data_IF_582346388813
#
_entry.id   IF_582346388813
#
_cell.length_a   1.000
_cell.length_b   1.000
_cell.length_c   1.000
_cell.angle_alpha   90.00
_cell.angle_beta   90.00
_cell.angle_gamma   90.00
#
_symmetry.space_group_name_H-M   'P 1'
#
loop_
_entity.id
_entity.type
_entity.pdbx_description
1 polymer ?
#
# COMPACT_ATOMS: atom_id res chain seq x y z
N UNK A 1 15.97 -11.60 41.27
CA UNK A 1 15.04 -11.78 39.83
C UNK A 1 14.11 -10.49 40.69
N UNK A 2 15.18 -9.57 39.84
CA UNK A 2 13.74 -7.74 39.76
C UNK A 2 12.80 -8.16 38.71
N UNK A 3 11.58 -7.65 39.25
CA UNK A 3 10.69 -8.31 38.28
C UNK A 3 10.40 -6.69 37.49
N UNK A 4 10.87 -6.05 36.69
CA UNK A 4 10.74 -4.92 36.65
C UNK A 4 9.13 -4.47 35.92
N UNK A 5 8.71 -3.69 36.70
CA UNK A 5 7.11 -3.72 36.28
C UNK A 5 7.33 -2.31 35.49
N UNK A 6 7.29 -2.39 34.05
CA UNK A 6 7.13 -1.39 33.26
C UNK A 6 5.47 -0.29 34.09
N UNK A 7 5.52 0.29 34.66
CA UNK A 7 4.85 1.62 34.55
C UNK A 7 4.55 2.17 33.50
N UNK A 8 3.20 2.09 32.57
CA UNK A 8 2.84 3.24 31.26
C UNK A 8 2.80 3.82 32.16
N UNK A 9 3.48 5.18 31.12
CA UNK A 9 3.22 6.31 31.42
C UNK A 9 2.73 6.80 30.58
N UNK A 10 1.83 7.57 31.17
CA UNK A 10 0.36 8.16 30.18
C UNK A 10 0.89 9.72 30.10
N UNK A 11 1.46 10.10 29.09
CA UNK A 11 1.80 11.74 29.08
C UNK A 11 -0.14 12.48 28.27
N UNK A 12 -0.31 13.09 28.86
CA UNK A 12 -1.94 14.25 28.55
C UNK A 12 -1.06 15.12 27.26
N UNK A 13 -1.38 14.75 25.96
CA UNK A 13 -1.06 15.68 24.89
C UNK A 13 -2.15 16.29 24.70
N UNK A 14 -2.07 17.96 24.38
CA UNK A 14 -2.81 19.09 24.21
C UNK A 14 -3.55 18.94 23.43
N UNK A 15 -3.04 18.58 22.15
CA UNK A 15 -3.52 18.57 20.64
C UNK A 15 -4.10 17.33 20.35
N UNK A 16 -4.82 15.93 21.25
CA UNK A 16 -5.00 14.90 21.61
C UNK A 16 -6.58 14.91 20.30
N UNK A 17 -6.45 13.57 19.81
CA UNK A 17 -7.81 13.67 19.24
C UNK A 17 -9.06 13.44 19.85
N UNK A 18 -9.72 14.60 19.21
CA UNK A 18 -11.38 14.84 19.77
C UNK A 18 -12.50 14.21 19.18
N UNK A 19 -13.12 14.55 19.81
CA UNK A 19 -14.38 13.17 19.39
C UNK A 19 -15.26 14.51 19.17
N UNK A 20 -15.72 14.45 17.30
CA UNK A 20 -16.50 15.91 17.18
C UNK A 20 -17.87 15.26 17.21
N UNK A 21 -18.73 14.16 17.03
CA UNK A 21 -19.88 13.53 17.22
C UNK A 21 -19.91 11.95 17.02
N UNK A 22 -21.05 11.86 16.85
CA UNK A 22 -21.12 9.46 16.31
C UNK A 22 -21.56 10.01 15.23
N UNK A 23 -20.57 9.28 14.52
CA UNK A 23 -20.59 8.38 13.48
C UNK A 23 -20.76 7.32 12.94
N UNK A 24 -21.21 6.85 12.04
CA UNK A 24 -21.36 4.99 11.93
C UNK A 24 -20.51 4.23 11.88
N UNK A 25 -20.44 2.86 12.15
CA UNK A 25 -19.47 1.92 12.22
C UNK A 25 -19.92 0.87 10.80
N UNK A 26 -18.72 -0.31 10.84
CA UNK A 26 -19.14 -1.16 10.45
C UNK A 26 -20.69 -2.10 10.77
N UNK A 27 -20.46 -1.90 11.59
CA UNK A 27 -21.52 -2.42 12.97
C UNK A 27 -22.92 -1.79 12.30
N UNK A 28 -23.18 -0.54 12.19
CA UNK A 28 -24.29 0.56 12.16
C UNK A 28 -24.57 0.27 10.93
N UNK A 29 -23.77 -0.46 10.12
CA UNK A 29 -23.92 -0.43 8.61
C UNK A 29 -24.09 -2.25 8.38
N UNK A 30 -23.98 -3.04 9.23
CA UNK A 30 -24.56 -3.75 9.10
C UNK A 30 -25.96 -4.19 10.07
N UNK A 31 -26.63 -3.11 10.79
CA UNK A 31 -27.62 -3.28 12.07
C UNK A 31 -28.71 -2.65 11.10
N UNK A 32 -27.74 -1.60 9.72
CA UNK A 32 -29.27 -1.11 8.66
C UNK A 32 -28.93 -1.93 7.93
N UNK A 33 -28.72 -3.33 8.21
CA UNK A 33 -28.66 -4.53 6.75
C UNK A 33 -30.24 -4.71 6.73
N UNK A 34 -31.01 -4.77 5.64
CA UNK A 34 -32.20 -5.24 5.57
C UNK A 34 -32.53 -6.76 6.30
N UNK A 35 -31.71 -7.70 6.51
CA UNK A 35 -31.52 -9.07 6.70
C UNK A 35 -31.29 -8.78 8.69
N UNK A 36 -30.98 -7.80 8.84
CA UNK A 36 -30.90 -7.90 10.45
C UNK A 36 -31.51 -9.06 11.03
N UNK A 37 -32.90 -8.78 10.73
CA UNK A 37 -33.86 -9.93 11.75
C UNK A 37 -33.85 -11.53 11.05
N UNK A 38 -33.28 -11.99 9.89
CA UNK A 38 -32.83 -13.01 9.81
C UNK A 38 -31.53 -13.27 10.45
N UNK A 39 -30.66 -12.30 10.40
CA UNK A 39 -29.08 -12.79 11.09
C UNK A 39 -29.49 -12.41 12.87
N UNK A 40 -30.37 -12.13 13.25
CA UNK A 40 -30.87 -12.23 14.56
C UNK A 40 -30.90 -13.71 15.23
N UNK A 41 -31.25 -14.84 14.39
CA UNK A 41 -31.91 -16.14 14.36
C UNK A 41 -30.77 -16.92 13.51
N UNK A 42 -30.16 -16.33 12.90
CA UNK A 42 -29.29 -17.01 11.98
C UNK A 42 -28.04 -16.12 11.68
N UNK A 43 -26.66 -16.09 12.42
CA UNK A 43 -25.28 -15.63 12.35
C UNK A 43 -25.00 -15.60 10.88
N UNK A 44 -24.95 -16.95 9.95
CA UNK A 44 -24.67 -17.36 8.56
C UNK A 44 -25.51 -16.63 7.42
N UNK A 45 -26.42 -15.83 7.78
CA UNK A 45 -27.55 -15.28 6.97
C UNK A 45 -26.74 -14.96 6.03
N UNK A 46 -27.38 -15.15 4.45
CA UNK A 46 -28.00 -15.87 3.74
C UNK A 46 -27.80 -17.44 3.52
N UNK A 47 -27.31 -17.74 4.42
CA UNK A 47 -26.33 -18.97 4.14
C UNK A 47 -27.59 -19.86 5.16
N UNK A 48 -27.47 -21.38 5.47
CA UNK A 48 -28.61 -21.73 6.48
C UNK A 48 -28.26 -22.28 7.05
N UNK A 49 -26.72 -22.04 7.40
CA UNK A 49 -26.59 -22.61 8.47
C UNK A 49 -24.44 -22.40 8.49
N UNK A 50 -23.91 -22.27 9.25
CA UNK A 50 -22.56 -22.39 9.52
C UNK A 50 -21.51 -22.92 8.72
N UNK A 51 -22.21 -24.61 8.76
CA UNK A 51 -21.17 -25.17 7.79
C UNK A 51 -21.54 -25.27 5.98
N UNK A 52 -22.53 -24.84 5.92
CA UNK A 52 -22.91 -24.54 4.39
C UNK A 52 -22.23 -23.41 4.42
N UNK A 53 -21.88 -22.09 4.94
CA UNK A 53 -21.12 -21.10 4.65
C UNK A 53 -19.81 -21.57 4.95
N UNK A 54 -19.25 -22.04 5.94
CA UNK A 54 -18.04 -22.88 5.42
C UNK A 54 -17.74 -23.69 3.88
N UNK A 55 -18.66 -24.07 3.22
CA UNK A 55 -18.60 -24.64 1.94
C UNK A 55 -18.99 -23.65 0.85
N UNK A 56 -19.61 -22.65 0.93
CA UNK A 56 -19.75 -22.04 0.22
C UNK A 56 -18.47 -21.44 0.31
N UNK A 57 -17.56 -20.66 1.18
CA UNK A 57 -16.64 -20.16 1.20
C UNK A 57 -15.19 -21.19 0.64
N UNK A 58 -15.29 -22.35 1.07
CA UNK A 58 -14.39 -22.82 0.35
C UNK A 58 -14.99 -23.04 -1.41
N UNK A 59 -15.99 -23.47 -1.74
CA UNK A 59 -16.08 -23.39 -3.05
C UNK A 59 -15.93 -22.00 -3.90
N UNK A 60 -15.89 -20.92 -3.25
CA UNK A 60 -15.20 -19.54 -3.74
C UNK A 60 -13.94 -19.90 -3.49
N UNK A 61 -13.19 -20.05 -3.05
CA UNK A 61 -11.70 -19.85 -3.06
C UNK A 61 -11.04 -20.81 -3.62
N UNK A 62 -11.91 -22.18 -3.78
CA UNK A 62 -11.25 -23.53 -4.38
C UNK A 62 -10.56 -22.92 -5.96
N UNK A 63 -10.75 -21.99 -6.45
CA UNK A 63 -10.66 -21.74 -7.55
C UNK A 63 -11.14 -22.58 -8.92
N UNK A 64 -12.66 -23.45 -8.78
CA UNK A 64 -13.09 -24.36 -9.59
C UNK A 64 -13.60 -23.13 -10.52
N UNK A 65 -14.24 -23.83 -11.49
CA UNK A 65 -15.09 -23.09 -12.64
C UNK A 65 -16.36 -23.33 -11.95
N UNK A 66 -17.54 -22.32 -12.96
CA UNK A 66 -18.66 -21.97 -12.53
C UNK A 66 -19.20 -23.60 -12.53
N UNK A 67 -19.06 -24.14 -13.86
CA UNK A 67 -19.55 -25.26 -14.38
C UNK A 67 -19.32 -26.34 -13.91
N UNK A 68 -17.90 -26.56 -13.38
CA UNK A 68 -17.32 -27.04 -12.46
C UNK A 68 -17.75 -27.30 -10.48
N UNK A 69 -18.35 -25.98 -9.97
CA UNK A 69 -18.60 -25.65 -9.05
C UNK A 69 -20.31 -26.45 -9.30
N UNK A 70 -21.32 -26.24 -10.71
CA UNK A 70 -22.65 -26.68 -10.58
C UNK A 70 -22.48 -28.30 -10.90
N UNK A 71 -21.14 -29.03 -11.52
CA UNK A 71 -21.36 -30.21 -11.48
C UNK A 71 -20.90 -30.52 -10.04
N UNK A 72 -20.36 -30.50 -9.31
CA UNK A 72 -19.86 -30.52 -7.53
C UNK A 72 -21.86 -30.84 -6.88
N UNK A 73 -22.20 -29.43 -7.11
CA UNK A 73 -23.88 -29.28 -6.29
C UNK A 73 -24.28 -30.38 -7.09
N UNK A 74 -24.34 -30.91 -8.27
CA UNK A 74 -25.07 -32.15 -9.28
C UNK A 74 -25.07 -33.16 -8.28
N UNK A 75 -23.90 -33.92 -7.74
CA UNK A 75 -23.77 -35.12 -7.26
C UNK A 75 -24.68 -34.98 -6.04
N UNK A 76 -25.07 -36.44 -5.78
CA UNK A 76 -26.30 -36.99 -5.05
C UNK A 76 -25.89 -36.75 -4.19
N UNK A 77 -25.11 -36.83 -3.27
CA UNK A 77 -24.33 -36.60 -1.66
C UNK A 77 -24.25 -35.24 -1.32
N UNK A 78 -24.27 -34.16 -2.46
CA UNK A 78 -24.02 -33.15 -2.21
C UNK A 78 -25.88 -32.54 -1.92
N UNK A 79 -26.63 -32.98 -3.14
CA UNK A 79 -27.61 -32.87 -3.78
C UNK A 79 -28.79 -33.20 -2.43
N UNK A 80 -28.59 -34.10 -1.92
CA UNK A 80 -29.12 -35.04 -0.32
C UNK A 80 -29.09 -33.47 0.84
N UNK A 81 -27.76 -32.65 0.53
CA UNK A 81 -28.23 -31.79 1.48
C UNK A 81 -29.09 -30.59 1.26
N UNK A 82 -29.81 -29.37 2.45
CA UNK A 82 -30.49 -29.14 1.87
C UNK A 82 -29.81 -27.59 2.22
N UNK A 83 -29.01 -27.00 1.30
CA UNK A 83 -28.18 -26.46 1.10
C UNK A 83 -29.58 -24.66 0.52
N UNK A 84 -29.02 -23.60 0.60
CA UNK A 84 -29.99 -22.42 0.40
C UNK A 84 -29.40 -22.26 -1.52
N UNK A 85 -28.36 -22.63 -2.01
CA UNK A 85 -28.52 -22.63 -3.39
C UNK A 85 -27.98 -24.14 -4.04
N UNK A 86 -28.20 -23.62 -5.48
CA UNK A 86 -28.27 -25.23 -6.18
C UNK A 86 -27.74 -25.03 -7.41
N UNK A 87 -26.98 -23.51 -7.51
CA UNK A 87 -26.42 -23.45 -8.44
C UNK A 87 -25.13 -22.65 -8.07
N UNK A 88 -23.97 -22.27 -9.14
CA UNK A 88 -22.64 -21.56 -8.60
C UNK A 88 -23.44 -20.16 -8.59
N UNK A 89 -24.16 -19.97 -9.75
CA UNK A 89 -25.12 -18.63 -9.93
C UNK A 89 -25.60 -18.47 -9.21
N UNK A 90 -26.83 -19.22 -8.12
CA UNK A 90 -26.98 -19.21 -6.92
C UNK A 90 -26.49 -18.61 -5.49
N UNK A 91 -25.43 -19.83 -5.70
CA UNK A 91 -24.13 -19.34 -4.74
C UNK A 91 -23.95 -17.36 -4.58
N UNK A 92 -23.66 -17.05 -6.22
CA UNK A 92 -23.39 -15.55 -5.87
C UNK A 92 -23.79 -14.71 -5.84
N UNK A 93 -25.37 -15.00 -5.87
CA UNK A 93 -26.65 -14.52 -5.74
C UNK A 93 -26.57 -13.90 -4.44
N UNK A 94 -26.31 -15.21 -3.76
CA UNK A 94 -26.49 -15.24 -2.00
C UNK A 94 -25.06 -13.96 -1.35
N UNK A 95 -23.56 -14.49 -2.07
CA UNK A 95 -22.38 -13.57 -1.56
C UNK A 95 -23.22 -12.20 -1.72
N UNK A 96 -23.50 -11.86 -3.05
CA UNK A 96 -24.01 -10.29 -3.25
C UNK A 96 -25.18 -9.66 -2.09
N UNK A 97 -25.61 -10.67 -1.24
CA UNK A 97 -26.53 -10.21 -0.16
C UNK A 97 -25.62 -9.75 0.68
N UNK A 98 -24.01 -9.84 1.32
CA UNK A 98 -23.81 -9.79 2.12
C UNK A 98 -23.06 -8.22 2.00
N UNK A 99 -22.71 -8.31 3.24
CA UNK A 99 -22.29 -6.41 3.38
C UNK A 99 -21.10 -6.60 2.52
N UNK A 100 -21.14 -5.67 1.33
CA UNK A 100 -20.01 -5.19 0.42
C UNK A 100 -19.17 -4.49 1.14
N UNK A 101 -17.70 -4.70 0.82
CA UNK A 101 -16.49 -3.96 0.84
C UNK A 101 -16.27 -3.09 -0.20
N UNK A 102 -15.30 -2.05 0.29
CA UNK A 102 -14.96 -1.05 -1.04
C UNK A 102 -15.12 -1.29 -2.59
N UNK A 103 -16.32 -0.67 -3.36
CA UNK A 103 -16.12 -1.23 -4.37
C UNK A 103 -15.07 -0.67 -5.82
N UNK A 104 -14.90 -2.03 -6.87
CA UNK A 104 -14.25 -1.36 -7.70
C UNK A 104 -14.75 -0.62 -8.66
N UNK A 105 -14.25 0.58 -9.25
CA UNK A 105 -14.05 1.54 -10.28
C UNK A 105 -13.05 1.33 -11.20
N UNK A 106 -13.62 1.55 -12.41
CA UNK A 106 -12.54 2.08 -13.61
C UNK A 106 -12.79 3.33 -14.24
N UNK A 107 -11.55 3.35 -14.97
CA UNK A 107 -11.28 4.78 -15.40
C UNK A 107 -10.76 4.59 -16.58
N UNK A 108 -10.75 5.11 -17.71
CA UNK A 108 -9.81 5.44 -18.98
C UNK A 108 -8.63 6.56 -18.55
N UNK A 109 -7.92 5.89 -18.84
CA UNK A 109 -6.86 6.86 -18.65
C UNK A 109 -5.95 7.43 -20.06
N UNK A 110 -5.42 8.92 -20.46
CA UNK A 110 -5.22 9.42 -21.55
C UNK A 110 -3.64 9.17 -21.69
N UNK A 111 -2.83 8.54 -22.21
CA UNK A 111 -1.27 8.39 -22.60
C UNK A 111 -1.23 9.72 -23.41
N UNK A 112 0.31 10.14 -23.36
CA UNK A 112 0.93 11.05 -24.12
C UNK A 112 1.20 10.30 -25.24
N UNK A 113 1.50 8.95 -25.01
CA UNK A 113 2.04 8.52 -26.69
C UNK A 113 0.68 6.77 -27.01
N UNK A 114 0.75 6.85 -27.93
CA UNK A 114 -0.26 5.79 -28.27
C UNK A 114 -0.02 4.15 -27.18
N UNK A 115 -0.45 3.76 -27.24
CA UNK A 115 -0.69 2.64 -26.57
C UNK A 115 -1.52 1.10 -27.70
N UNK A 116 -1.22 -0.13 -27.45
CA UNK A 116 -1.45 -0.89 -28.44
C UNK A 116 -3.06 -1.15 -28.14
N UNK A 117 -3.03 -1.19 -26.54
CA UNK A 117 -4.31 -1.17 -25.58
C UNK A 117 -4.24 0.10 -25.22
N UNK A 118 -5.96 0.39 -25.16
CA UNK A 118 -6.30 1.53 -24.78
C UNK A 118 -5.97 1.32 -22.90
N UNK A 119 -5.26 2.30 -22.45
CA UNK A 119 -5.14 2.19 -20.85
C UNK A 119 -6.45 2.73 -19.70
N UNK A 120 -6.64 0.87 -19.38
CA UNK A 120 -7.97 1.37 -18.13
C UNK A 120 -7.32 0.95 -16.79
N UNK A 121 -7.70 1.71 -16.07
CA UNK A 121 -7.44 2.01 -14.60
C UNK A 121 -8.44 1.02 -13.78
N UNK A 122 -8.47 0.17 -13.48
CA UNK A 122 -9.38 -0.81 -11.87
C UNK A 122 -8.63 0.01 -10.58
N UNK A 123 -9.60 0.58 -9.94
CA UNK A 123 -9.03 0.85 -8.62
C UNK A 123 -10.35 0.97 -7.50
N UNK A 124 -10.16 1.10 -6.13
CA UNK A 124 -10.87 1.24 -5.12
C UNK A 124 -10.85 2.68 -4.75
N UNK A 125 -12.09 3.55 -4.56
CA UNK A 125 -12.13 4.75 -3.50
C UNK A 125 -11.12 4.26 -1.99
N UNK A 126 -10.24 5.13 -2.04
CA UNK A 126 -9.33 5.25 -1.12
C UNK A 126 -9.79 5.31 0.32
N UNK A 127 -10.73 6.46 0.75
CA UNK A 127 -11.57 6.55 1.84
C UNK A 127 -12.30 5.50 2.20
N UNK A 128 -13.00 4.75 1.34
CA UNK A 128 -14.18 3.58 1.34
C UNK A 128 -13.04 2.47 2.05
N UNK A 129 -12.08 2.72 1.45
CA UNK A 129 -10.47 1.36 2.21
C UNK A 129 -10.14 1.63 3.55
N UNK A 130 -9.87 3.32 3.83
CA UNK A 130 -9.36 3.66 4.75
C UNK A 130 -10.68 3.19 5.90
N UNK A 131 -11.90 3.44 5.70
CA UNK A 131 -12.67 2.92 6.50
C UNK A 131 -12.86 1.87 6.77
N UNK A 132 -13.08 1.17 5.96
CA UNK A 132 -12.74 -0.29 5.58
C UNK A 132 -11.71 -0.73 7.03
N UNK A 133 -10.23 -0.70 6.57
CA UNK A 133 -9.36 -0.96 7.65
C UNK A 133 -9.49 -0.55 9.07
N UNK A 134 -9.98 0.67 9.69
CA UNK A 134 -10.27 1.29 10.93
C UNK A 134 -11.21 0.05 11.43
N UNK A 135 -12.04 -0.18 10.91
CA UNK A 135 -13.74 -0.90 11.14
C UNK A 135 -12.79 -2.49 11.30
N UNK A 136 -11.75 -2.82 10.84
CA UNK A 136 -11.25 -4.30 10.84
C UNK A 136 -11.03 -4.58 11.91
N UNK A 137 -11.37 -5.70 12.73
CA UNK A 137 -11.89 -6.24 14.47
C UNK A 137 -10.23 -6.19 14.68
N UNK A 138 -9.50 -5.82 15.60
CA UNK A 138 -8.30 -6.03 15.93
C UNK A 138 -8.59 -6.57 17.27
N UNK A 139 -8.07 -7.87 17.09
CA UNK A 139 -8.00 -8.74 18.22
C UNK A 139 -7.47 -8.10 19.55
N UNK A 140 -7.91 -8.04 20.45
CA UNK A 140 -7.66 -7.48 22.27
C UNK A 140 -6.58 -6.68 21.91
N UNK A 141 -6.79 -5.40 22.54
CA UNK A 141 -6.90 -4.63 23.55
C UNK A 141 -5.35 -4.67 24.71
N UNK A 142 -4.49 -4.89 23.94
CA UNK A 142 -2.81 -4.61 24.50
C UNK A 142 -2.37 -3.89 23.40
N UNK A 143 -2.05 -2.46 23.74
CA UNK A 143 -1.06 -1.78 23.45
C UNK A 143 0.27 -2.41 23.61
N UNK A 144 1.34 -2.63 22.72
CA UNK A 144 2.45 -2.93 23.32
C UNK A 144 3.51 -2.06 22.72
N UNK A 145 4.67 -1.15 23.16
CA UNK A 145 5.61 -0.41 22.69
C UNK A 145 6.27 -1.16 21.43
N UNK A 146 6.12 -1.19 20.17
CA UNK A 146 6.74 -1.77 19.61
C UNK A 146 6.61 -0.97 18.01
N UNK A 147 5.50 0.30 17.85
CA UNK A 147 5.23 0.26 16.57
C UNK A 147 5.09 1.62 15.94
N UNK A 148 4.96 2.25 14.61
CA UNK A 148 5.37 3.30 14.43
C UNK A 148 4.77 4.27 14.97
N UNK A 149 3.49 4.63 15.49
CA UNK A 149 3.01 5.82 16.25
C UNK A 149 4.09 6.00 17.40
N UNK A 150 5.15 5.27 17.70
CA UNK A 150 6.06 5.21 18.71
C UNK A 150 7.80 5.94 18.53
N UNK A 151 7.20 6.29 17.34
CA UNK A 151 8.68 6.65 16.33
C UNK A 151 8.66 8.65 16.51
N UNK A 152 9.72 9.37 16.73
CA UNK A 152 9.31 10.94 16.73
C UNK A 152 8.47 11.26 15.38
N UNK A 153 8.68 10.64 14.38
CA UNK A 153 8.09 11.30 13.09
C UNK A 153 6.71 11.56 13.05
N UNK A 154 6.33 9.94 14.09
CA UNK A 154 4.51 10.45 14.39
C UNK A 154 4.03 11.97 14.98
N UNK A 155 4.71 11.47 16.06
CA UNK A 155 4.27 13.05 16.98
C UNK A 155 4.74 14.03 15.76
N UNK A 156 5.90 14.32 15.39
CA UNK A 156 6.43 15.77 14.60
C UNK A 156 5.09 16.04 13.88
N UNK A 157 4.54 14.80 13.20
CA UNK A 157 4.16 14.77 12.33
C UNK A 157 2.26 15.30 12.61
N UNK A 158 2.13 14.67 14.31
CA UNK A 158 0.88 15.11 14.85
C UNK A 158 0.75 16.77 15.54
N UNK A 159 2.30 17.23 15.73
CA UNK A 159 2.06 18.33 16.28
C UNK A 159 1.85 19.57 15.39
N UNK A 160 2.19 19.19 14.21
CA UNK A 160 1.56 19.91 12.88
C UNK A 160 0.11 20.32 12.46
N UNK A 161 -0.75 19.40 13.31
CA UNK A 161 -1.99 19.37 12.87
C UNK A 161 -2.75 20.16 13.55
N UNK A 162 -4.05 20.41 13.22
CA UNK A 162 -5.15 21.14 14.19
C UNK A 162 -5.17 20.53 15.51
N UNK A 163 -5.51 21.19 16.79
CA UNK A 163 -5.76 20.68 17.73
C UNK A 163 -7.26 19.84 17.76
N UNK A 164 -6.74 18.56 17.85
CA UNK A 164 -8.32 17.35 18.03
C UNK A 164 -8.14 17.19 17.09
N UNK A 165 -7.30 16.86 15.85
CA UNK A 165 -7.09 16.27 14.66
C UNK A 165 -6.15 15.01 14.82
N UNK A 166 -6.73 13.65 14.14
CA UNK A 166 -6.33 12.67 14.12
C UNK A 166 -5.42 12.22 13.11
N UNK A 167 -3.87 11.67 13.39
CA UNK A 167 -3.55 11.30 12.30
C UNK A 167 -3.63 9.84 12.05
N UNK A 168 -3.52 9.71 10.71
CA UNK A 168 -4.22 8.09 10.12
C UNK A 168 -3.00 8.07 9.05
N UNK A 169 -1.70 7.29 9.41
CA UNK A 169 -0.62 7.18 8.58
C UNK A 169 -0.96 6.10 7.26
N UNK A 170 -0.69 6.46 5.95
CA UNK A 170 -1.15 5.90 5.20
C UNK A 170 0.50 5.17 4.64
N UNK A 171 0.25 3.77 4.54
CA UNK A 171 1.21 2.80 4.07
C UNK A 171 0.77 2.70 2.91
N UNK A 172 1.53 3.02 1.24
CA UNK A 172 1.54 1.90 0.18
C UNK A 172 2.49 0.99 -0.20
N UNK A 173 1.68 0.09 -0.79
CA UNK A 173 3.16 -0.65 -1.82
C UNK A 173 2.90 -0.94 -3.06
N UNK A 174 3.67 -1.46 -3.87
CA UNK A 174 3.23 -1.92 -5.28
C UNK A 174 4.68 -2.77 -5.65
N UNK A 175 4.08 -3.84 -6.06
CA UNK A 175 5.58 -4.60 -6.93
C UNK A 175 4.78 -5.13 -8.63
N UNK A 176 5.50 -4.92 -9.53
CA UNK A 176 5.01 -5.71 -10.34
C UNK A 176 5.84 -6.89 -10.69
N UNK A 177 4.44 -7.70 -10.83
CA UNK A 177 4.60 -9.50 -10.61
C UNK A 177 3.93 -10.38 -11.72
N UNK A 178 4.57 -11.39 -12.32
CA UNK A 178 4.38 -12.32 -13.26
C UNK A 178 3.27 -13.22 -12.81
N UNK A 179 2.41 -13.12 -13.25
CA UNK A 179 1.10 -13.80 -12.75
C UNK A 179 0.83 -15.50 -13.83
N UNK A 180 1.26 -15.47 -14.86
CA UNK A 180 1.86 -16.46 -15.45
C UNK A 180 3.03 -16.43 -16.39
N UNK A 181 4.21 -17.60 -15.99
CA UNK A 181 5.62 -17.81 -16.89
C UNK A 181 5.12 -17.56 -18.16
N UNK A 182 4.18 -18.03 -18.96
CA UNK A 182 4.07 -18.72 -19.87
C UNK A 182 3.36 -17.80 -21.29
N UNK A 183 2.58 -16.92 -20.38
CA UNK A 183 2.03 -15.63 -21.68
C UNK A 183 2.82 -14.32 -20.91
N UNK A 184 3.50 -14.32 -20.25
CA UNK A 184 4.22 -13.06 -20.37
C UNK A 184 2.89 -12.42 -19.25
N UNK A 185 1.64 -12.52 -18.73
CA UNK A 185 0.98 -11.64 -18.34
C UNK A 185 1.60 -10.97 -16.68
N UNK A 186 1.44 -9.96 -16.77
CA UNK A 186 2.05 -9.44 -15.70
C UNK A 186 0.82 -8.39 -14.93
N UNK A 187 0.74 -8.49 -13.75
CA UNK A 187 0.17 -7.60 -13.09
C UNK A 187 1.07 -6.74 -12.24
N UNK A 188 0.35 -5.69 -11.89
CA UNK A 188 1.07 -4.53 -10.48
C UNK A 188 -0.06 -3.75 -9.98
N UNK A 189 -0.17 -4.99 -8.63
CA UNK A 189 -0.94 -4.17 -7.69
C UNK A 189 -0.37 -3.06 -7.02
N UNK A 190 -1.51 -2.21 -6.42
CA UNK A 190 -1.19 -1.02 -5.79
C UNK A 190 -2.10 -1.49 -4.90
N UNK A 191 -1.09 -1.80 -2.98
CA UNK A 191 -2.09 -2.12 -2.03
C UNK A 191 -2.45 -0.37 -0.80
N UNK A 192 -2.78 -0.57 -0.30
CA UNK A 192 -2.92 0.28 1.08
C UNK A 192 -3.42 -0.44 2.37
N UNK A 193 -2.43 0.35 3.14
CA UNK A 193 -2.89 0.12 4.99
C UNK A 193 -2.88 1.20 6.25
N UNK A 194 -2.56 0.99 6.93
CA UNK A 194 -2.19 1.98 7.79
C UNK A 194 -1.09 1.77 8.68
N UNK A 195 -0.35 2.90 8.97
CA UNK A 195 0.63 2.48 10.16
C UNK A 195 0.44 2.59 11.07
N UNK A 196 -1.02 3.10 11.71
CA UNK A 196 -1.99 3.22 13.11
C UNK A 196 -2.14 1.90 13.21
N UNK A 197 -2.18 0.49 12.64
CA UNK A 197 -2.18 -0.32 13.09
C UNK A 197 -0.93 -1.38 13.98
N UNK A 198 -1.46 -2.26 14.65
CA UNK A 198 -0.15 -2.68 15.40
C UNK A 198 0.83 -3.34 14.51
N UNK A 199 2.27 -3.12 14.48
CA UNK A 199 3.30 -4.13 13.88
C UNK A 199 3.24 -5.98 14.09
N UNK A 200 2.36 -6.37 15.55
CA UNK A 200 2.15 -7.10 15.93
C UNK A 200 1.30 -7.91 14.86
N UNK A 201 0.41 -7.47 14.72
CA UNK A 201 -1.20 -7.71 13.61
C UNK A 201 -0.72 -7.52 12.06
N UNK A 202 0.31 -6.70 11.96
CA UNK A 202 0.57 -6.59 10.63
C UNK A 202 1.34 -7.68 10.03
N UNK A 203 2.15 -8.23 11.20
CA UNK A 203 2.94 -9.40 10.62
C UNK A 203 2.49 -11.04 10.77
N UNK A 204 1.11 -10.96 11.57
CA UNK A 204 0.33 -12.17 10.51
C UNK A 204 -0.19 -12.77 9.68
N UNK A 205 0.41 -13.06 8.68
CA UNK A 205 0.11 -13.35 7.42
C UNK A 205 -0.69 -13.82 7.01
N UNK A 206 -2.50 -14.09 8.40
CA UNK A 206 -3.72 -13.87 8.01
C UNK A 206 -4.49 -13.09 7.82
N UNK A 207 -3.71 -11.82 8.46
CA UNK A 207 -4.85 -10.53 8.28
C UNK A 207 -4.69 -9.74 7.28
N UNK A 208 -5.94 -9.49 6.86
CA UNK A 208 -6.09 -8.86 5.59
C UNK A 208 -6.14 -6.90 5.88
N UNK A 209 -5.00 -7.03 6.06
CA UNK A 209 -4.07 -5.40 6.79
C UNK A 209 -3.90 -5.22 5.57
N UNK A 210 -3.56 -5.47 4.33
CA UNK A 210 -3.35 -4.99 2.89
C UNK A 210 -4.44 -5.23 2.33
N UNK A 211 -5.07 -4.18 2.26
CA UNK A 211 -6.24 -3.95 0.61
C UNK A 211 -5.70 -3.49 -0.85
N UNK A 212 -5.99 -4.83 -1.44
CA UNK A 212 -5.77 -4.30 -2.97
C UNK A 212 -6.84 -2.52 -3.31
N UNK A 213 -5.70 -1.84 -3.53
CA UNK A 213 -7.04 -0.41 -4.29
C UNK A 213 -6.34 -0.55 -5.30
N UNK A 214 -5.37 -0.99 -6.26
CA UNK A 214 -5.68 -0.54 -7.59
C UNK A 214 -4.84 -1.60 -8.24
N UNK A 215 -5.43 -1.86 -9.61
CA UNK A 215 -4.51 -2.36 -10.79
C UNK A 215 -3.71 -1.56 -11.50
N UNK A 216 -2.66 -1.42 -11.92
CA UNK A 216 -1.75 -0.33 -12.27
C UNK A 216 -1.48 -0.68 -13.73
N UNK A 217 -1.97 -0.15 -14.50
CA UNK A 217 -1.79 -0.57 -16.00
C UNK A 217 -0.33 -0.72 -16.39
N UNK A 218 0.26 -2.06 -17.18
CA UNK A 218 1.58 -2.57 -17.47
C UNK A 218 1.25 -1.88 -19.27
N UNK A 219 1.20 -0.77 -19.57
CA UNK A 219 1.22 -0.34 -20.74
C UNK A 219 2.18 -0.80 -21.24
N UNK A 220 1.51 -1.20 -23.47
CA UNK A 220 2.89 -1.37 -24.24
C UNK A 220 2.64 -0.15 -25.06
N UNK A 221 3.50 0.88 -25.53
CA UNK A 221 3.47 1.59 -26.05
C UNK A 221 3.91 1.38 -27.76
N UNK A 222 3.67 2.27 -28.04
CA UNK A 222 3.69 2.64 -30.01
C UNK A 222 4.37 3.46 -30.07
N UNK A 223 5.57 4.02 -29.49
CA UNK A 223 6.76 4.66 -29.80
C UNK A 223 7.75 4.33 -30.71
N UNK A 224 8.03 5.08 -31.81
CA UNK A 224 8.74 4.64 -32.30
C UNK A 224 10.56 4.69 -31.55
N UNK A 225 10.68 5.88 -30.81
CA UNK A 225 11.85 5.61 -29.94
C UNK A 225 11.79 5.07 -28.67
N UNK A 226 12.38 3.41 -28.52
CA UNK A 226 12.30 2.32 -27.61
C UNK A 226 12.42 2.63 -26.12
N UNK A 227 13.63 3.98 -26.43
CA UNK A 227 14.52 4.18 -25.06
C UNK A 227 13.10 5.10 -23.86
N UNK A 228 12.31 6.02 -24.79
CA UNK A 228 11.09 6.63 -24.14
C UNK A 228 10.32 5.49 -23.61
N UNK A 229 10.06 4.46 -23.93
CA UNK A 229 9.37 3.57 -23.37
C UNK A 229 8.99 3.72 -21.75
N UNK A 230 9.95 3.43 -20.99
CA UNK A 230 10.51 3.23 -19.76
C UNK A 230 9.92 4.91 -19.18
N UNK A 231 10.51 6.03 -19.71
CA UNK A 231 9.80 7.11 -19.40
C UNK A 231 8.22 6.96 -18.95
N UNK A 232 7.59 7.14 -20.75
CA UNK A 232 6.18 6.80 -20.93
C UNK A 232 5.30 6.26 -19.56
N UNK A 233 5.76 4.97 -19.45
CA UNK A 233 5.54 3.97 -18.52
C UNK A 233 5.38 4.70 -16.84
N UNK A 234 6.88 5.50 -16.99
CA UNK A 234 7.50 5.89 -15.31
C UNK A 234 5.82 7.29 -14.92
N UNK A 235 5.77 8.10 -16.44
CA UNK A 235 4.49 9.10 -16.69
C UNK A 235 3.26 8.90 -15.95
N UNK A 236 3.18 7.25 -16.80
CA UNK A 236 1.30 6.73 -16.62
C UNK A 236 1.12 6.52 -15.38
N UNK A 237 2.28 5.58 -14.34
CA UNK A 237 2.17 5.53 -13.32
C UNK A 237 2.09 6.47 -12.08
N UNK A 238 2.90 7.26 -12.20
CA UNK A 238 2.64 8.35 -11.39
C UNK A 238 0.83 9.31 -11.50
N UNK A 239 0.98 9.40 -12.63
CA UNK A 239 -0.31 10.44 -13.19
C UNK A 239 -1.73 9.06 -12.56
N UNK A 240 -1.56 7.87 -13.08
CA UNK A 240 -2.15 7.41 -12.34
C UNK A 240 -2.42 6.97 -10.90
N UNK A 241 -1.72 6.56 -10.27
CA UNK A 241 -1.51 6.91 -8.76
C UNK A 241 -1.95 8.15 -8.28
N UNK A 242 -1.89 9.38 -8.97
CA UNK A 242 -1.96 10.42 -8.51
C UNK A 242 -3.80 10.35 -8.64
N UNK A 243 -4.31 10.16 -9.28
CA UNK A 243 -5.75 9.87 -9.66
C UNK A 243 -6.50 9.03 -8.66
N UNK A 244 -5.84 8.47 -7.87
CA UNK A 244 -6.43 7.06 -7.09
C UNK A 244 -6.15 7.63 -5.82
N UNK A 245 -5.17 8.38 -5.67
CA UNK A 245 -5.32 9.07 -4.31
C UNK A 245 -5.03 10.42 -3.92
N UNK A 246 -5.79 10.71 -5.23
CA UNK A 246 -6.47 12.44 -4.70
C UNK A 246 -7.37 12.45 -3.49
N UNK A 247 -8.42 11.39 -3.07
CA UNK A 247 -8.95 11.53 -2.29
C UNK A 247 -8.12 11.68 -0.98
N UNK A 248 -7.11 11.10 -0.47
CA UNK A 248 -6.31 11.29 0.07
C UNK A 248 -5.18 12.72 0.67
N UNK A 249 -4.87 12.70 -1.09
CA UNK A 249 -4.19 14.11 -0.70
C UNK A 249 -5.14 14.98 0.29
N UNK A 250 -6.57 15.35 -0.23
CA UNK A 250 -7.31 16.16 -0.30
C UNK A 250 -7.43 15.78 1.65
N UNK A 251 -7.05 14.49 2.07
CA UNK A 251 -7.81 14.35 3.31
C UNK A 251 -6.58 14.85 3.94
N UNK A 252 -5.43 14.60 3.38
CA UNK A 252 -3.98 15.48 4.30
C UNK A 252 -3.85 16.83 4.46
N UNK A 253 -4.57 17.77 3.02
CA UNK A 253 -4.85 19.00 3.32
C UNK A 253 -5.52 19.95 4.37
N UNK A 254 -6.91 19.14 4.15
CA UNK A 254 -8.49 19.92 5.01
C UNK A 254 -8.52 18.91 6.21
N UNK A 255 -7.96 17.50 6.27
CA UNK A 255 -9.21 16.52 6.79
C UNK A 255 -10.11 16.28 6.30
N UNK A 256 -10.66 14.89 6.52
CA UNK A 256 -12.19 14.46 6.69
C UNK A 256 -12.27 13.65 7.64
N UNK A 257 -13.87 13.89 8.05
CA UNK A 257 -14.35 12.98 9.16
C UNK A 257 -14.53 11.54 8.69
N UNK A 258 -13.86 10.74 9.78
CA UNK A 258 -14.01 9.07 9.73
C UNK A 258 -14.79 8.67 10.67
N UNK A 259 -15.48 7.49 11.30
CA UNK A 259 -15.78 7.40 12.04
C UNK A 259 -14.92 6.06 12.39
N UNK A 260 -14.88 6.17 13.97
CA UNK A 260 -13.62 4.92 14.52
C UNK A 260 -14.07 3.71 14.70
N UNK A 261 -13.91 2.57 15.03
CA UNK A 261 -14.56 1.54 15.68
C UNK A 261 -15.94 1.50 16.49
N UNK A 262 -15.75 2.51 17.28
CA UNK A 262 -16.66 2.56 18.06
C UNK A 262 -17.35 3.87 18.07
N UNK A 263 -17.59 4.31 17.42
CA UNK A 263 -18.57 5.42 16.52
C UNK A 263 -18.12 6.54 16.83
N UNK A 264 -17.10 6.89 17.16
CA UNK A 264 -16.70 8.09 17.17
C UNK A 264 -16.23 9.25 15.51
N UNK A 265 -16.64 10.31 16.15
CA UNK A 265 -16.19 11.08 14.33
C UNK A 265 -15.14 11.75 14.73
N UNK A 266 -13.90 11.23 13.93
CA UNK A 266 -13.01 11.80 14.04
C UNK A 266 -12.43 12.79 12.93
N UNK A 267 -11.69 13.92 12.84
CA UNK A 267 -11.35 14.21 11.92
C UNK A 267 -9.90 14.29 11.39
N UNK A 268 -9.77 13.60 10.57
CA UNK A 268 -8.59 12.30 10.06
C UNK A 268 -7.49 13.29 9.14
N UNK A 269 -6.57 13.02 9.25
CA UNK A 269 -5.36 13.64 8.29
C UNK A 269 -4.62 12.05 7.60
N UNK A 270 -4.78 12.31 6.11
CA UNK A 270 -4.22 10.89 5.69
C UNK A 270 -2.50 11.65 5.20
N UNK A 271 -1.29 11.79 5.40
CA UNK A 271 -0.10 11.81 5.20
C UNK A 271 0.38 10.43 4.77
N UNK A 272 1.11 9.90 3.63
CA UNK A 272 2.13 8.96 3.56
C UNK A 272 3.66 8.79 3.93
N UNK A 273 3.16 8.00 4.66
CA UNK A 273 4.34 7.79 5.76
C UNK A 273 5.17 6.46 5.04
N UNK A 274 4.81 5.94 4.79
CA UNK A 274 5.62 4.69 4.11
C UNK A 274 5.19 4.11 2.68
N UNK A 275 6.16 3.85 1.66
CA UNK A 275 6.22 3.41 0.31
C UNK A 275 7.16 2.24 0.33
N UNK A 276 6.03 1.15 0.14
CA UNK A 276 7.30 -0.61 0.10
C UNK A 276 7.15 -0.99 -1.39
N UNK A 277 8.50 -0.64 -1.73
CA UNK A 277 8.93 -0.98 -3.32
C UNK A 277 10.30 -1.20 -2.95
N UNK A 278 10.26 -2.13 -4.32
CA UNK A 278 12.03 -2.75 -4.57
C UNK A 278 12.35 -1.61 -5.08
N UNK A 279 13.85 -1.68 -5.15
CA UNK A 279 14.82 -0.42 -5.53
C UNK A 279 14.77 0.10 -6.81
N UNK A 280 14.63 -1.12 -8.52
CA UNK A 280 13.49 -0.73 -9.21
C UNK A 280 12.76 0.74 -9.41
N UNK A 281 11.58 -0.01 -8.35
CA UNK A 281 10.33 1.03 -8.24
C UNK A 281 10.80 2.36 -7.24
N UNK A 282 11.05 1.78 -6.43
CA UNK A 282 11.65 3.04 -5.29
C UNK A 282 12.28 4.31 -6.64
N UNK A 283 13.32 4.19 -7.09
CA UNK A 283 13.42 4.95 -8.54
C UNK A 283 12.53 5.69 -9.09
N UNK A 284 11.55 4.88 -9.49
CA UNK A 284 10.31 5.07 -10.13
C UNK A 284 9.99 6.48 -9.57
N UNK A 285 9.41 6.04 -8.06
CA UNK A 285 8.37 6.38 -7.18
C UNK A 285 9.37 7.85 -6.92
N UNK A 286 10.48 7.95 -6.68
CA UNK A 286 11.45 8.87 -6.35
C UNK A 286 11.58 9.93 -7.65
N UNK A 287 11.38 9.22 -9.00
CA UNK A 287 12.36 10.34 -9.46
C UNK A 287 13.32 10.33 -10.58
N UNK A 288 14.19 9.19 -9.79
CA UNK A 288 15.54 9.65 -9.87
C UNK A 288 16.01 8.25 -10.50
N UNK A 289 17.39 8.52 -11.25
CA UNK A 289 17.81 7.82 -12.36
C UNK A 289 18.44 6.33 -11.55
N UNK A 290 18.55 5.23 -12.07
CA UNK A 290 19.69 3.85 -11.43
C UNK A 290 20.80 4.60 -11.35
N UNK A 291 21.67 5.67 -11.16
CA UNK A 291 22.85 5.76 -11.04
C UNK A 291 22.63 6.97 -9.77
N UNK A 292 21.49 6.91 -8.92
CA UNK A 292 21.35 8.30 -7.66
C UNK A 292 20.89 6.81 -6.93
N UNK A 293 20.70 7.46 -5.65
CA UNK A 293 19.86 7.45 -4.60
C UNK A 293 18.66 7.81 -4.62
N UNK A 294 17.77 6.71 -4.23
CA UNK A 294 16.06 7.10 -3.68
C UNK A 294 15.94 8.32 -2.41
N UNK A 295 16.55 8.04 -1.73
CA UNK A 295 16.60 8.55 -0.30
C UNK A 295 17.71 10.01 -0.39
N UNK A 296 18.59 9.98 -0.65
CA UNK A 296 19.69 10.73 -0.61
C UNK A 296 19.39 11.09 -2.06
N UNK A 297 20.57 12.62 -2.05
CA UNK A 297 21.23 12.92 -3.65
C UNK A 297 22.71 12.10 -3.79
N UNK A 298 22.72 11.10 -3.12
CA UNK A 298 24.26 10.69 -3.63
C UNK A 298 24.11 10.09 -5.15
N UNK A 299 24.99 10.18 -6.00
CA UNK A 299 25.06 9.52 -7.25
C UNK A 299 26.47 8.31 -6.89
N UNK A 300 26.10 7.48 -8.05
CA UNK A 300 26.40 6.24 -8.20
C UNK A 300 28.55 6.15 -7.31
N UNK A 301 28.85 7.66 -8.00
CA UNK A 301 30.29 7.61 -8.21
C UNK A 301 30.40 8.34 -7.19
N UNK A 302 29.84 8.52 -5.64
CA UNK A 302 29.95 8.86 -4.37
C UNK A 302 29.29 7.32 -3.22
N UNK A 303 29.01 6.43 -4.26
CA UNK A 303 29.05 5.08 -3.38
C UNK A 303 29.77 4.55 -2.45
N UNK A 304 30.07 4.63 -1.28
CA UNK A 304 31.27 3.92 -0.31
C UNK A 304 31.60 5.02 0.19
N UNK A 305 31.28 6.99 -0.21
CA UNK A 305 32.36 7.48 0.90
C UNK A 305 31.39 8.16 2.24
N UNK A 306 32.28 7.98 2.72
CA UNK A 306 32.18 8.08 4.46
C UNK A 306 31.55 9.21 4.61
N UNK A 307 31.36 10.21 3.49
CA UNK A 307 30.92 11.75 3.98
C UNK A 307 29.06 11.21 3.55
N UNK A 308 28.24 11.76 4.44
CA UNK A 308 27.01 11.59 4.10
C UNK A 308 26.15 12.93 2.88
N UNK A 309 25.35 12.14 1.68
CA UNK A 309 25.05 13.23 1.33
C UNK A 309 23.55 13.92 1.38
N UNK A 310 23.10 14.87 1.80
CA UNK A 310 21.82 15.87 1.95
C UNK A 310 20.69 14.63 1.50
N UNK A 311 19.65 14.95 2.24
CA UNK A 311 18.39 14.15 1.83
C UNK A 311 17.85 14.53 0.20
N UNK A 312 17.49 13.27 -0.16
CA UNK A 312 16.47 13.72 -1.36
C UNK A 312 15.01 13.92 -1.13
N UNK A 313 15.14 15.45 -0.92
CA UNK A 313 13.92 16.53 -0.27
C UNK A 313 12.85 16.50 -1.38
N UNK A 314 11.53 16.46 -1.11
CA UNK A 314 10.59 16.62 -2.25
C UNK A 314 10.80 18.29 -3.06
N UNK A 315 11.04 19.48 -1.71
CA UNK A 315 11.11 20.80 -2.53
C UNK A 315 12.29 20.81 -3.34
N UNK A 316 13.66 19.65 -3.01
CA UNK A 316 15.00 19.79 -4.02
C UNK A 316 14.40 19.18 -5.16
N UNK A 317 13.81 17.70 -5.17
CA UNK A 317 13.18 17.51 -6.19
C UNK A 317 12.03 18.31 -7.54
N UNK A 318 11.58 18.92 -7.09
CA UNK A 318 10.35 20.25 -7.27
C UNK A 318 11.36 21.32 -7.97
N UNK A 319 12.61 21.75 -7.66
CA UNK A 319 13.30 22.90 -7.20
C UNK A 319 14.16 22.41 -9.01
N UNK A 320 14.34 20.86 -9.39
CA UNK A 320 15.23 20.36 -10.38
C UNK A 320 14.51 20.47 -11.53
N UNK A 321 13.05 19.81 -11.00
CA UNK A 321 11.97 19.67 -12.12
C UNK A 321 11.97 21.12 -12.39
N UNK A 322 11.67 22.26 -11.83
CA UNK A 322 11.13 23.36 -12.13
C UNK A 322 12.72 23.98 -13.01
N UNK A 323 13.62 23.49 -12.76
CA UNK A 323 15.09 23.99 -13.89
C UNK A 323 15.13 23.60 -14.70
N UNK A 324 14.59 22.19 -15.26
CA UNK A 324 14.58 21.21 -16.30
C UNK A 324 13.66 21.99 -17.30
N UNK A 325 12.24 21.99 -16.91
CA UNK A 325 11.04 22.65 -17.57
C UNK A 325 11.59 24.21 -17.84
N UNK A 326 12.09 25.04 -17.42
CA UNK A 326 12.92 26.30 -17.81
C UNK A 326 13.79 26.44 -18.62
N UNK A 327 14.81 24.99 -18.72
CA UNK A 327 16.06 24.60 -19.72
C UNK A 327 15.27 23.98 -21.18
N UNK A 328 14.35 23.35 -20.67
CA UNK A 328 13.59 23.29 -22.38
C UNK A 328 12.79 23.69 -23.12
N UNK A 329 11.65 24.58 -22.40
CA UNK A 329 10.99 25.41 -23.02
C UNK A 329 9.65 25.12 -24.13
N UNK A 330 9.57 23.66 -23.61
CA UNK A 330 8.31 23.41 -24.16
C UNK A 330 8.63 22.51 -25.91
N UNK A 331 10.36 22.21 -25.45
CA UNK A 331 11.15 21.03 -27.03
C UNK A 331 10.84 19.62 -27.11
N UNK A 332 10.88 18.96 -27.43
CA UNK A 332 10.44 17.56 -27.58
C UNK A 332 10.93 16.69 -26.58
N UNK A 333 10.00 15.72 -26.67
CA UNK A 333 9.93 14.38 -25.29
C UNK A 333 11.49 14.00 -25.08
N UNK A 334 12.04 13.87 -26.08
CA UNK A 334 13.82 13.82 -26.07
C UNK A 334 14.56 14.54 -25.46
N UNK A 335 14.38 16.15 -26.06
CA UNK A 335 15.44 16.69 -25.17
C UNK A 335 15.43 17.17 -24.34
N UNK A 336 14.04 17.00 -23.58
CA UNK A 336 13.48 17.12 -21.74
C UNK A 336 14.30 16.02 -21.02
N UNK A 337 14.11 14.78 -21.98
CA UNK A 337 14.92 13.84 -20.86
C UNK A 337 15.99 13.77 -21.18
N UNK A 338 17.15 14.14 -21.94
CA UNK A 338 18.42 14.47 -21.99
C UNK A 338 18.47 15.53 -20.59
N UNK A 339 17.69 16.35 -20.61
CA UNK A 339 17.75 17.49 -19.58
C UNK A 339 17.71 16.98 -17.98
N UNK A 340 16.81 16.14 -17.98
CA UNK A 340 16.65 15.28 -16.96
C UNK A 340 17.88 14.29 -16.17
N UNK A 341 18.57 13.77 -17.50
CA UNK A 341 19.38 12.83 -17.07
C UNK A 341 20.56 13.71 -16.28
N UNK A 342 20.86 14.90 -16.89
CA UNK A 342 22.11 15.50 -16.39
C UNK A 342 21.79 15.94 -14.74
N UNK A 343 20.37 15.98 -14.46
CA UNK A 343 20.03 16.37 -12.78
C UNK A 343 19.77 14.98 -12.40
N UNK A 344 20.04 13.62 -12.78
CA UNK A 344 20.02 12.65 -12.41
C UNK A 344 18.34 11.98 -11.90
N UNK A 345 17.37 13.12 -12.57
CA UNK A 345 15.66 12.56 -13.05
C UNK A 345 15.84 11.40 -14.21
N UNK A 346 14.57 10.44 -13.92
CA UNK A 346 14.10 9.56 -14.24
C UNK A 346 13.73 10.16 -15.74
N UNK A 347 13.12 11.29 -15.87
CA UNK A 347 11.92 11.81 -16.52
C UNK A 347 11.05 12.18 -16.10
N UNK A 348 10.44 12.24 -14.80
CA UNK A 348 8.80 11.89 -14.64
C UNK A 348 8.78 13.62 -14.46
N UNK A 349 7.75 13.89 -14.69
CA UNK A 349 7.47 15.44 -15.00
C UNK A 349 6.66 16.00 -13.36
N UNK A 350 5.74 15.36 -13.13
CA UNK A 350 4.59 15.48 -11.68
C UNK A 350 4.89 14.70 -10.96
N UNK A 351 5.53 14.11 -10.11
CA UNK A 351 5.58 13.31 -9.54
C UNK A 351 3.90 13.35 -8.02
N UNK A 352 3.29 11.96 -8.05
CA UNK A 352 2.25 12.14 -7.30
C UNK A 352 2.30 12.69 -6.12
N UNK A 353 3.19 12.11 -5.24
CA UNK A 353 3.50 12.93 -3.71
C UNK A 353 3.58 14.11 -3.62
N UNK A 354 3.90 15.13 -4.57
CA UNK A 354 4.30 16.48 -4.68
C UNK A 354 3.35 17.20 -3.95
N UNK A 355 2.38 17.22 -4.57
CA UNK A 355 1.20 17.73 -3.49
C UNK A 355 0.18 17.41 -3.08
N UNK A 356 1.18 16.54 -1.92
CA UNK A 356 0.24 15.42 -0.99
C UNK A 356 0.96 15.95 0.23
N UNK A 357 0.22 16.60 1.18
CA UNK A 357 0.61 17.24 2.46
C UNK A 357 1.16 16.77 3.11
N UNK A 358 2.48 17.18 4.22
CA UNK A 358 3.29 16.26 4.84
C UNK A 358 3.60 15.09 4.52
N UNK A 359 4.08 15.27 3.14
CA UNK A 359 5.02 13.69 2.28
C UNK A 359 6.42 14.39 2.15
N UNK A 360 7.53 13.33 2.46
CA UNK A 360 8.39 13.91 2.29
C UNK A 360 9.37 12.50 1.83
N UNK A 361 9.53 11.88 0.64
CA UNK A 361 10.33 10.90 -0.35
C UNK A 361 11.17 10.50 0.94
N UNK A 362 12.69 11.05 1.02
CA UNK A 362 13.60 10.38 1.92
C UNK A 362 13.10 9.88 3.40
N UNK A 363 11.84 10.18 3.78
CA UNK A 363 11.05 9.69 4.79
C UNK A 363 10.26 8.80 4.78
N UNK A 364 9.58 8.52 3.77
CA UNK A 364 8.38 7.49 3.35
C UNK A 364 9.04 6.04 2.97
N UNK A 365 10.10 6.50 2.04
CA UNK A 365 10.76 5.74 1.44
C UNK A 365 11.59 4.55 2.62
N UNK A 366 11.57 3.15 2.87
CA UNK A 366 12.17 2.78 3.42
C UNK A 366 13.11 2.00 2.61
N UNK A 367 14.25 1.54 3.30
CA UNK A 367 15.30 0.93 2.93
C UNK A 367 14.80 -0.34 2.34
N UNK A 368 15.04 -1.17 1.12
CA UNK A 368 14.74 -2.20 0.94
C UNK A 368 15.75 -3.28 1.08
N UNK A 369 15.16 -4.20 2.53
CA UNK A 369 15.83 -4.92 3.40
C UNK A 369 16.50 -6.36 2.65
N UNK A 370 15.75 -6.85 1.42
CA UNK A 370 16.81 -7.42 1.01
C UNK A 370 18.05 -7.42 0.34
N UNK A 371 17.87 -5.77 0.17
CA UNK A 371 19.01 -4.97 -0.91
C UNK A 371 20.19 -4.34 0.10
N UNK A 372 19.48 -3.85 0.70
CA UNK A 372 20.63 -3.28 1.97
C UNK A 372 20.79 -3.93 3.28
N UNK A 373 20.40 -4.78 3.69
CA UNK A 373 20.33 -5.54 4.73
C UNK A 373 21.36 -6.50 4.09
N UNK A 374 20.27 -7.73 3.97
CA UNK A 374 20.67 -8.75 3.82
C UNK A 374 21.97 -9.16 2.47
N UNK A 375 21.64 -8.64 1.25
CA UNK A 375 23.17 -8.07 0.56
C UNK A 375 24.53 -8.09 0.54
N UNK A 376 24.13 -6.46 1.15
CA UNK A 376 25.14 -6.17 1.96
C UNK A 376 25.74 -6.49 3.23
N UNK A 377 25.49 -7.68 3.84
CA UNK A 377 25.86 -8.37 4.65
C UNK A 377 26.56 -9.60 4.17
N UNK A 378 26.37 -10.19 3.17
CA UNK A 378 26.95 -10.94 2.18
C UNK A 378 28.39 -10.18 1.37
N UNK A 379 27.89 -9.29 1.01
CA UNK A 379 29.16 -8.61 0.18
C UNK A 379 29.94 -7.65 0.60
N UNK A 380 29.99 -7.46 1.95
CA UNK A 380 30.59 -6.47 2.50
C UNK A 380 31.03 -6.95 4.08
N UNK A 381 29.83 -7.50 4.93
CA UNK A 381 30.35 -7.30 6.29
C UNK A 381 31.01 -9.53 6.44
N UNK A 382 30.60 -9.72 6.47
CA UNK A 382 30.58 -11.46 6.13
C UNK A 382 32.12 -11.39 5.49
N UNK A 383 32.58 -10.49 4.64
CA UNK A 383 33.97 -10.37 3.78
C UNK A 383 34.79 -9.72 4.65
N UNK A 384 34.93 -8.78 5.17
CA UNK A 384 35.40 -8.22 6.73
C UNK A 384 35.47 -9.26 7.91
N UNK A 385 34.19 -9.68 8.18
CA UNK A 385 34.59 -10.69 9.31
C UNK A 385 35.22 -11.95 8.93
N UNK A 386 35.00 -12.82 7.68
CA UNK A 386 35.78 -13.75 6.70
C UNK A 386 37.30 -13.57 7.28
N UNK A 387 38.05 -12.10 6.60
CA UNK A 387 39.11 -11.83 6.93
C UNK A 387 39.87 -11.38 7.93
N UNK A 388 38.76 -11.17 8.73
CA UNK A 388 39.46 -10.58 10.22
C UNK A 388 40.12 -11.85 11.51
N UNK A 389 38.80 -12.63 11.59
CA UNK A 389 38.61 -13.71 12.35
C UNK A 389 39.77 -15.19 11.36
N UNK A 390 39.08 -15.20 10.00
CA UNK A 390 39.50 -15.93 9.56
C UNK A 390 38.26 -17.10 9.24
N UNK A 391 37.94 -17.75 7.76
CA UNK A 391 36.63 -18.81 7.41
C UNK A 391 36.40 -19.91 8.74
N UNK A 392 37.40 -20.90 9.37
CA UNK A 392 36.93 -21.30 10.56
C UNK A 392 36.42 -20.87 11.75
N UNK A 393 36.78 -20.41 11.76
CA UNK A 393 36.55 -19.04 13.60
C UNK A 393 34.99 -18.73 12.93
N UNK A 394 35.11 -18.11 11.56
CA UNK A 394 33.31 -17.67 11.77
C UNK A 394 32.60 -18.39 11.79
N UNK A 395 33.02 -19.22 10.78
CA UNK A 395 32.09 -20.71 10.62
C UNK A 395 31.58 -21.63 11.90
N UNK A 396 32.77 -21.80 13.71
CA UNK A 396 32.43 -22.38 14.82
C UNK A 396 31.73 -21.19 15.71
N UNK A 397 31.81 -19.73 15.28
CA UNK A 397 31.10 -18.85 16.07
C UNK A 397 29.46 -19.04 15.73
N UNK A 398 29.60 -19.05 14.22
CA UNK A 398 27.74 -18.96 13.90
C UNK A 398 27.25 -20.67 14.37
N UNK A 399 28.19 -20.87 14.73
CA UNK A 399 27.41 -22.94 14.44
C UNK A 399 27.04 -22.72 16.36
N UNK A 400 27.01 -21.61 16.74
CA UNK A 400 26.81 -21.54 18.72
C UNK A 400 25.46 -20.27 18.66
N UNK A 401 25.36 -20.02 17.91
CA UNK A 401 23.95 -19.22 17.66
C UNK A 401 22.77 -20.01 17.40
#
# INVERSE_FOLDING_TARGET
>A
METWTHKLVTELYSGASANYGQGYTFMDVFDADPFLSECQHNLFYPFSSGAEWKFALWLTYSGLSMAAIDECLSLDVIKSQQFSFRTAKALWKLIELLPSGPWWKYQSVKTKSPTRCASQVFYRDTIECLQHLIHLPSNNGQHIYTDWLTGDQAWELQDVLPDGATLLSIVLSSDKTHITQVRNHQAHPLLISLANILANIHRKGSTKLYLLLALLPVPQFVHPNKCLHGILASWLLHQVISVIVKPLKMAAEVGHMMSDPIRNLKHCFTPLVAYIANTPEQHIITCVTNNALAISMAVSKQFGDPLHCAACTASKTHQLLIMVKRETCAQNLSSYFQACQKQQLNGVASPFWLDWALVEPSSFLNLEVLHHFFKMFWDHDQKWCSRMLGADELDFQCSLL
#
